data_IF_711418223552
#
_entry.id   IF_711418223552
#
_cell.length_a   1.000
_cell.length_b   1.000
_cell.length_c   1.000
_cell.angle_alpha   90.00
_cell.angle_beta   90.00
_cell.angle_gamma   90.00
#
_symmetry.space_group_name_H-M   'P 1'
#
loop_
_entity.id
_entity.type
_entity.pdbx_description
1 polymer ?
#
# COMPACT_ATOMS: atom_id res chain seq x y z
N UNK A 1 3.15 -61.84 19.35
CA UNK A 1 3.96 -60.17 19.51
C UNK A 1 4.25 -59.94 18.34
N UNK A 2 3.04 -59.63 17.32
CA UNK A 2 3.12 -58.74 16.44
C UNK A 2 3.41 -57.22 16.46
N UNK A 3 4.33 -56.63 15.74
CA UNK A 3 4.53 -55.07 15.97
C UNK A 3 3.34 -54.60 14.56
N UNK A 4 2.36 -53.73 15.20
CA UNK A 4 1.64 -52.78 14.53
C UNK A 4 2.20 -52.15 14.13
N UNK A 5 2.80 -52.20 12.90
CA UNK A 5 3.28 -50.92 12.34
C UNK A 5 2.75 -49.33 12.04
N UNK A 6 3.02 -48.73 12.84
CA UNK A 6 2.86 -47.19 13.46
C UNK A 6 3.50 -46.18 12.39
N UNK A 7 3.36 -46.69 10.88
CA UNK A 7 3.21 -45.54 9.79
C UNK A 7 2.22 -44.93 9.57
N UNK A 8 2.44 -43.53 9.64
CA UNK A 8 1.18 -42.60 9.41
C UNK A 8 0.75 -42.87 7.75
N UNK A 9 -0.47 -43.58 7.81
CA UNK A 9 -1.07 -43.11 6.69
C UNK A 9 -0.92 -42.05 5.61
N UNK A 10 -0.12 -42.11 4.40
CA UNK A 10 0.12 -41.02 3.72
C UNK A 10 -0.83 -39.74 3.78
N UNK A 11 -1.45 -40.04 3.84
CA UNK A 11 -3.02 -39.03 3.25
C UNK A 11 -3.03 -38.18 4.68
N UNK A 12 -2.54 -38.63 5.90
CA UNK A 12 -2.35 -38.10 7.17
C UNK A 12 -1.37 -36.75 7.63
N UNK A 13 -0.39 -37.19 7.06
CA UNK A 13 1.08 -36.74 6.65
C UNK A 13 1.13 -35.60 5.69
N UNK A 14 -0.09 -35.93 4.64
CA UNK A 14 0.22 -35.02 3.93
C UNK A 14 -0.90 -33.68 4.24
N UNK A 15 -2.06 -34.04 4.73
CA UNK A 15 -2.74 -33.25 5.27
C UNK A 15 -2.48 -31.95 6.46
N UNK A 16 -1.89 -32.68 7.24
CA UNK A 16 -0.94 -32.42 8.47
C UNK A 16 0.29 -30.80 7.76
N UNK A 17 0.51 -30.97 7.02
CA UNK A 17 1.64 -30.55 5.49
C UNK A 17 1.04 -29.54 4.97
N UNK A 18 -0.20 -29.47 4.66
CA UNK A 18 -0.91 -28.18 3.99
C UNK A 18 -1.61 -27.44 5.27
N UNK A 19 -2.23 -27.99 6.14
CA UNK A 19 -2.82 -27.19 7.33
C UNK A 19 -1.43 -26.06 7.95
N UNK A 20 -0.09 -26.92 7.93
CA UNK A 20 0.95 -25.68 8.74
C UNK A 20 1.37 -24.92 7.67
N UNK A 21 1.40 -25.32 6.38
CA UNK A 21 1.78 -24.27 5.52
C UNK A 21 0.65 -23.15 5.45
N UNK A 22 -0.98 -23.29 5.29
CA UNK A 22 -2.17 -22.74 5.27
C UNK A 22 -1.56 -21.56 6.84
N UNK A 23 -1.52 -22.44 8.36
CA UNK A 23 -1.08 -21.55 9.32
C UNK A 23 -0.02 -20.83 9.06
N UNK A 24 0.74 -20.89 8.46
CA UNK A 24 2.10 -20.15 8.56
C UNK A 24 1.92 -19.13 7.45
N UNK A 25 1.37 -19.12 6.10
CA UNK A 25 1.18 -18.18 5.54
C UNK A 25 0.25 -17.05 6.46
N UNK A 26 -0.80 -17.20 6.84
CA UNK A 26 -1.81 -16.54 7.45
C UNK A 26 -0.96 -16.10 8.59
N UNK A 27 -0.18 -16.41 9.43
CA UNK A 27 0.33 -15.82 10.22
C UNK A 27 1.60 -14.59 9.74
N UNK A 28 2.10 -14.81 8.31
CA UNK A 28 3.11 -14.05 7.94
C UNK A 28 1.84 -12.12 7.99
N UNK A 29 1.14 -12.24 7.81
CA UNK A 29 0.09 -11.20 7.50
C UNK A 29 0.00 -10.09 9.16
N UNK A 30 0.16 -11.33 10.06
CA UNK A 30 0.02 -10.51 11.29
C UNK A 30 1.69 -9.97 12.08
N UNK A 31 2.67 -10.29 11.13
CA UNK A 31 3.84 -10.08 11.59
C UNK A 31 4.41 -8.92 10.68
N UNK A 32 3.91 -8.68 9.28
CA UNK A 32 4.35 -7.63 8.42
C UNK A 32 3.66 -6.34 9.14
N UNK A 33 4.62 -5.68 10.03
CA UNK A 33 4.54 -4.39 10.71
C UNK A 33 5.38 -3.61 10.17
N UNK A 34 6.26 -3.99 9.24
CA UNK A 34 7.11 -2.99 8.77
C UNK A 34 6.77 -2.54 7.04
N UNK A 35 7.18 -1.13 6.92
CA UNK A 35 6.58 -0.55 5.48
C UNK A 35 7.81 -1.02 4.36
N UNK A 36 8.40 -2.17 4.35
CA UNK A 36 8.90 -2.54 2.82
C UNK A 36 8.57 -3.15 1.89
N UNK A 37 8.06 -3.11 1.02
CA UNK A 37 7.67 -4.30 0.10
C UNK A 37 8.60 -5.44 -0.21
N UNK A 38 9.84 -5.20 -0.29
CA UNK A 38 10.68 -6.11 -0.41
C UNK A 38 11.15 -6.98 0.60
N UNK A 39 11.00 -6.57 1.53
CA UNK A 39 11.37 -6.97 2.64
C UNK A 39 10.21 -7.88 3.64
N UNK A 40 9.01 -7.64 2.79
CA UNK A 40 7.45 -8.48 3.11
C UNK A 40 7.82 -9.47 1.72
N UNK A 41 7.66 -9.50 0.94
CA UNK A 41 8.26 -10.37 -0.29
C UNK A 41 9.03 -11.13 0.05
N UNK A 42 10.55 -11.00 0.30
CA UNK A 42 11.49 -11.61 1.21
C UNK A 42 11.03 -12.45 2.37
N UNK A 43 10.68 -12.03 3.40
CA UNK A 43 10.13 -13.24 3.77
C UNK A 43 9.15 -14.16 3.48
N UNK A 44 7.91 -12.90 2.76
CA UNK A 44 7.01 -14.58 2.30
C UNK A 44 7.89 -15.73 1.19
N UNK A 45 8.64 -15.06 0.72
CA UNK A 45 9.46 -16.01 -0.23
C UNK A 45 10.32 -17.12 0.66
N UNK A 46 10.72 -16.83 1.88
CA UNK A 46 11.86 -17.43 2.59
C UNK A 46 10.69 -18.70 3.38
N UNK A 47 9.41 -18.07 3.46
CA UNK A 47 8.32 -19.44 3.76
C UNK A 47 8.32 -20.28 2.64
N UNK A 48 7.83 -19.74 2.12
CA UNK A 48 7.35 -20.89 0.58
C UNK A 48 8.90 -21.69 0.24
N UNK A 49 9.67 -21.12 0.70
CA UNK A 49 11.65 -21.96 0.49
C UNK A 49 11.33 -22.75 1.36
N UNK A 50 10.84 -22.94 2.97
CA UNK A 50 10.35 -23.83 3.46
C UNK A 50 9.59 -24.79 3.41
N UNK A 51 7.71 -23.90 3.27
CA UNK A 51 6.82 -25.23 2.38
C UNK A 51 7.17 -26.01 1.76
N UNK A 52 7.90 -25.79 0.84
CA UNK A 52 8.14 -26.64 -0.23
C UNK A 52 9.53 -27.27 -0.60
N UNK A 53 10.33 -27.21 0.32
CA UNK A 53 11.67 -27.01 0.34
C UNK A 53 12.15 -26.46 -0.91
N UNK A 54 11.79 -26.04 -1.54
CA UNK A 54 12.14 -25.12 -2.07
C UNK A 54 14.02 -25.40 -3.03
N UNK A 55 14.53 -25.04 -4.37
CA UNK A 55 15.34 -24.77 -4.77
C UNK A 55 15.53 -23.53 -4.47
N UNK A 56 14.51 -22.26 -5.41
CA UNK A 56 14.24 -21.47 -4.77
C UNK A 56 12.91 -20.46 -5.42
N UNK A 57 12.55 -19.50 -4.82
CA UNK A 57 11.34 -18.85 -5.21
C UNK A 57 11.43 -17.93 -5.62
N UNK A 58 10.94 -17.70 -6.49
CA UNK A 58 11.00 -16.26 -7.17
C UNK A 58 9.80 -15.32 -7.08
N UNK A 59 10.05 -13.99 -7.22
CA UNK A 59 8.60 -13.21 -6.88
C UNK A 59 9.22 -11.91 -7.88
N UNK A 60 8.33 -11.38 -8.80
CA UNK A 60 8.50 -10.49 -9.52
C UNK A 60 6.63 -9.24 -9.31
N UNK A 61 6.90 -7.88 -8.78
CA UNK A 61 6.38 -7.79 -8.67
C UNK A 61 6.15 -5.86 -9.24
N UNK A 62 5.53 -5.82 -9.91
CA UNK A 62 5.50 -4.63 -10.74
C UNK A 62 5.51 -3.00 -9.28
N UNK A 63 6.73 -2.57 -8.89
CA UNK A 63 6.63 -1.73 -7.85
C UNK A 63 6.99 0.03 -8.38
N UNK A 64 5.74 0.63 -8.26
CA UNK A 64 6.05 1.79 -9.24
C UNK A 64 6.68 2.02 -10.65
N UNK A 65 7.78 1.58 -11.17
CA UNK A 65 8.74 1.66 -12.18
C UNK A 65 9.36 0.61 -12.63
N UNK A 66 9.54 0.00 -11.60
CA UNK A 66 10.83 -1.42 -12.59
C UNK A 66 9.99 -2.78 -11.51
N UNK A 67 10.04 -3.67 -12.27
CA UNK A 67 9.79 -5.03 -11.30
C UNK A 67 10.65 -5.10 -10.05
N UNK A 68 10.38 -5.23 -9.00
CA UNK A 68 10.70 -5.95 -7.77
C UNK A 68 11.18 -7.29 -8.04
N UNK A 69 12.25 -7.36 -8.49
CA UNK A 69 12.45 -9.00 -8.50
C UNK A 69 13.39 -9.22 -7.60
N UNK A 70 12.81 -10.56 -6.50
CA UNK A 70 13.48 -10.80 -5.67
C UNK A 70 13.36 -12.40 -6.03
N UNK A 71 14.78 -13.71 -5.57
CA UNK A 71 14.64 -14.74 -6.03
C UNK A 71 14.92 -15.43 -3.99
N UNK A 72 14.70 -16.15 -3.65
CA UNK A 72 15.06 -16.81 -2.49
C UNK A 72 15.39 -18.10 -2.60
N UNK A 73 16.77 -18.83 -2.27
CA UNK A 73 17.30 -20.03 -2.04
C UNK A 73 17.17 -20.34 -0.60
N UNK A 74 17.64 -21.41 -0.83
CA UNK A 74 18.04 -22.28 1.13
C UNK A 74 18.80 -21.50 2.18
N UNK A 75 19.56 -20.93 1.51
CA UNK A 75 20.66 -19.73 2.45
C UNK A 75 19.92 -18.05 2.14
N UNK A 76 18.86 -18.03 2.15
CA UNK A 76 18.48 -16.41 2.17
C UNK A 76 17.98 -16.49 0.73
N UNK A 77 18.38 -14.54 0.49
CA UNK A 77 18.00 -13.56 -0.42
C UNK A 77 19.61 -14.19 -1.88
N UNK A 78 19.07 -14.88 -2.73
CA UNK A 78 20.15 -14.62 -3.81
C UNK A 78 20.61 -13.58 -4.52
N UNK A 79 22.10 -13.41 -4.82
CA UNK A 79 22.71 -12.34 -5.55
C UNK A 79 21.80 -11.73 -6.41
N UNK A 80 22.19 -10.65 -6.86
CA UNK A 80 21.32 -10.06 -7.92
C UNK A 80 21.67 -10.71 -9.45
N UNK A 81 22.96 -11.20 -9.55
CA UNK A 81 23.33 -12.05 -10.17
C UNK A 81 22.52 -12.79 -10.78
N UNK A 82 22.36 -13.46 -9.95
CA UNK A 82 21.41 -15.03 -9.57
C UNK A 82 20.20 -14.49 -10.08
N UNK A 83 19.52 -13.70 -9.67
CA UNK A 83 17.96 -13.17 -9.72
C UNK A 83 18.09 -12.91 -11.15
N UNK A 84 18.97 -12.16 -12.11
CA UNK A 84 18.77 -12.07 -13.67
C UNK A 84 18.71 -13.09 -14.32
N UNK A 85 19.75 -14.58 -13.80
CA UNK A 85 19.94 -15.62 -14.30
C UNK A 85 18.43 -16.72 -14.42
N UNK A 86 18.27 -16.79 -13.27
CA UNK A 86 16.64 -16.85 -12.77
C UNK A 86 15.55 -16.44 -13.65
N UNK A 87 15.65 -15.05 -14.02
CA UNK A 87 14.65 -14.48 -14.90
C UNK A 87 14.92 -14.83 -16.09
N UNK A 88 16.00 -14.79 -17.07
CA UNK A 88 15.69 -15.80 -18.05
C UNK A 88 15.49 -16.67 -17.96
N UNK A 89 15.73 -17.59 -17.13
CA UNK A 89 15.65 -19.17 -17.12
C UNK A 89 13.81 -18.93 -17.01
N UNK A 90 13.13 -18.22 -16.49
CA UNK A 90 11.63 -18.11 -16.13
C UNK A 90 10.92 -17.62 -17.71
N UNK A 91 11.62 -16.76 -18.58
CA UNK A 91 11.12 -16.42 -19.92
C UNK A 91 10.29 -17.23 -20.33
N UNK A 92 10.69 -18.28 -21.01
CA UNK A 92 9.56 -19.29 -21.87
C UNK A 92 8.63 -20.23 -20.64
N UNK A 93 8.97 -20.24 -19.78
CA UNK A 93 7.85 -20.99 -18.47
C UNK A 93 6.45 -20.52 -18.92
N UNK A 94 5.90 -21.56 -19.51
CA UNK A 94 3.83 -21.24 -19.65
C UNK A 94 3.68 -20.92 -17.91
N UNK A 95 2.90 -20.09 -17.99
CA UNK A 95 1.88 -19.91 -16.52
C UNK A 95 1.14 -20.73 -16.06
N UNK A 96 1.25 -21.83 -15.08
CA UNK A 96 -0.09 -22.37 -14.69
C UNK A 96 0.73 -23.78 -15.11
N UNK A 97 1.67 -24.26 -15.79
CA UNK A 97 2.03 -25.29 -16.36
C UNK A 97 3.34 -25.47 -15.95
N UNK A 98 3.73 -26.68 -15.16
CA UNK A 98 5.33 -26.84 -14.92
C UNK A 98 5.87 -27.27 -15.77
N UNK A 99 7.26 -26.66 -15.86
CA UNK A 99 8.21 -26.52 -16.82
C UNK A 99 9.34 -27.05 -15.84
N UNK A 100 9.94 -28.01 -16.28
CA UNK A 100 11.52 -28.49 -16.08
C UNK A 100 12.71 -27.42 -16.53
N UNK A 101 13.39 -26.65 -15.76
CA UNK A 101 14.51 -26.23 -16.19
C UNK A 101 15.69 -26.24 -15.18
N UNK A 102 17.18 -25.73 -16.06
CA UNK A 102 18.03 -25.89 -15.20
C UNK A 102 18.16 -24.88 -13.78
N UNK A 103 18.31 -24.88 -12.47
CA UNK A 103 18.22 -24.17 -11.64
C UNK A 103 19.72 -22.99 -11.89
N UNK A 104 19.43 -22.00 -11.85
CA UNK A 104 20.18 -20.78 -11.69
C UNK A 104 20.83 -20.74 -10.27
N UNK A 105 20.38 -21.21 -9.46
CA UNK A 105 20.41 -21.32 -7.97
C UNK A 105 20.81 -22.49 -7.11
N UNK A 106 20.64 -23.75 -7.82
CA UNK A 106 21.72 -24.90 -7.44
C UNK A 106 22.47 -25.59 -8.83
N UNK A 107 22.43 -25.07 -9.53
CA UNK A 107 22.93 -25.58 -10.68
C UNK A 107 22.38 -27.10 -11.40
N UNK A 108 20.85 -27.63 -10.58
CA UNK A 108 20.36 -28.85 -10.70
C UNK A 108 19.02 -28.79 -11.70
N UNK A 109 18.74 -29.75 -12.59
CA UNK A 109 17.52 -29.43 -13.03
C UNK A 109 16.07 -29.72 -12.29
N UNK A 110 15.63 -28.59 -12.34
CA UNK A 110 14.45 -28.62 -11.18
C UNK A 110 13.10 -28.20 -12.24
N UNK A 111 12.04 -28.49 -11.56
CA UNK A 111 10.73 -28.07 -11.57
C UNK A 111 10.07 -26.90 -11.28
N UNK A 112 9.56 -25.89 -12.28
CA UNK A 112 9.12 -24.57 -12.00
C UNK A 112 7.95 -24.87 -12.17
N UNK A 113 6.51 -24.10 -10.73
CA UNK A 113 5.59 -24.26 -11.34
C UNK A 113 5.17 -22.11 -11.06
N UNK A 114 4.92 -21.65 -12.17
CA UNK A 114 4.52 -20.27 -11.92
C UNK A 114 3.44 -20.17 -12.09
N UNK A 115 2.44 -18.99 -11.14
CA UNK A 115 1.02 -18.48 -11.00
C UNK A 115 1.43 -17.12 -10.96
N UNK A 116 0.37 -16.22 -11.61
CA UNK A 116 0.22 -15.17 -11.44
C UNK A 116 -0.21 -14.78 -10.31
N UNK A 117 0.66 -13.41 -9.85
CA UNK A 117 -0.41 -12.68 -8.53
C UNK A 117 -1.32 -11.81 -9.11
N UNK A 118 -2.47 -11.10 -8.00
CA UNK A 118 -3.59 -11.03 -8.36
C UNK A 118 -3.31 -9.36 -9.43
N UNK A 119 -2.62 -8.72 -9.39
CA UNK A 119 -2.11 -7.64 -9.59
C UNK A 119 -1.74 -6.99 -10.90
N UNK A 120 -2.10 -6.52 -11.25
CA UNK A 120 -1.73 -5.87 -12.75
C UNK A 120 -0.22 -5.61 -13.08
N UNK A 121 0.47 -6.62 -14.20
CA UNK A 121 1.19 -6.56 -14.60
C UNK A 121 1.67 -8.00 -15.18
N UNK A 122 3.29 -8.32 -15.35
CA UNK A 122 3.64 -9.51 -15.96
C UNK A 122 3.97 -10.08 -14.15
N UNK A 123 2.72 -9.82 -13.26
CA UNK A 123 3.00 -10.40 -11.87
C UNK A 123 3.32 -11.71 -11.74
N UNK A 124 4.78 -12.40 -11.16
CA UNK A 124 4.73 -13.74 -11.47
C UNK A 124 5.31 -14.27 -9.79
N UNK A 125 4.47 -15.07 -9.20
CA UNK A 125 5.67 -16.36 -8.36
C UNK A 125 6.11 -17.54 -8.41
N UNK A 126 6.71 -17.88 -8.95
CA UNK A 126 7.40 -18.88 -9.30
C UNK A 126 8.04 -19.45 -8.20
N UNK A 127 7.72 -20.94 -7.86
CA UNK A 127 8.34 -21.97 -7.36
C UNK A 127 9.15 -23.33 -7.92
N UNK A 128 10.66 -22.71 -7.54
CA UNK A 128 11.28 -24.17 -8.15
C UNK A 128 11.58 -25.30 -7.06
N UNK A 129 11.04 -26.38 -7.37
CA UNK A 129 10.75 -27.55 -6.85
C UNK A 129 11.66 -28.89 -7.49
N UNK A 130 13.00 -29.16 -6.63
CA UNK A 130 13.91 -30.75 -7.20
C UNK A 130 13.17 -31.65 -6.37
N UNK A 131 11.33 -32.02 -6.74
CA UNK A 131 11.06 -33.26 -6.41
C UNK A 131 10.19 -34.05 -7.55
N UNK A 132 10.16 -35.26 -7.44
CA UNK A 132 9.44 -35.71 -8.74
C UNK A 132 8.49 -35.56 -9.11
N UNK A 133 7.25 -35.42 -7.80
CA UNK A 133 6.33 -35.73 -7.68
C UNK A 133 5.69 -34.47 -7.83
N UNK A 134 6.38 -33.39 -7.93
CA UNK A 134 5.98 -31.49 -8.21
C UNK A 134 5.28 -31.36 -9.33
N UNK A 135 4.60 -29.95 -9.48
CA UNK A 135 3.66 -29.74 -8.55
C UNK A 135 1.76 -31.24 -8.29
N UNK A 136 2.25 -31.58 -6.71
CA UNK A 136 0.47 -32.11 -6.43
C UNK A 136 -0.33 -31.02 -6.68
N UNK A 137 -1.48 -31.74 -6.25
CA UNK A 137 -3.08 -30.60 -5.97
C UNK A 137 -2.99 -29.83 -5.08
N UNK A 138 -2.28 -30.65 -3.78
CA UNK A 138 -2.45 -29.51 -2.42
C UNK A 138 -1.41 -28.54 -2.92
N UNK A 139 0.00 -28.71 -3.50
CA UNK A 139 1.34 -27.80 -3.98
C UNK A 139 0.71 -26.90 -4.64
N UNK A 140 -0.77 -26.66 -5.96
CA UNK A 140 -1.02 -26.37 -6.39
C UNK A 140 -2.32 -25.22 -5.54
N UNK A 141 -2.76 -25.94 -4.72
CA UNK A 141 -3.35 -25.23 -3.49
C UNK A 141 -2.82 -24.11 -3.11
N UNK A 142 -1.65 -24.79 -2.31
CA UNK A 142 -0.76 -23.39 -1.32
C UNK A 142 -0.36 -22.79 -1.96
N UNK A 143 0.07 -22.83 -3.65
CA UNK A 143 0.48 -21.64 -4.19
C UNK A 143 -0.39 -20.71 -4.59
N UNK A 144 -1.79 -20.94 -4.88
CA UNK A 144 -3.02 -20.13 -5.04
C UNK A 144 -3.00 -19.38 -3.60
N UNK A 145 -2.83 -19.91 -2.18
CA UNK A 145 -3.70 -19.41 -1.64
C UNK A 145 -2.22 -17.95 -1.06
N UNK A 146 -0.81 -18.81 -0.88
CA UNK A 146 0.61 -17.76 -1.05
C UNK A 146 0.37 -16.64 -2.17
N UNK A 147 -0.30 -16.47 -3.77
CA UNK A 147 -0.48 -15.48 -4.20
C UNK A 147 -1.11 -14.64 -4.10
N UNK A 148 -2.74 -15.12 -3.44
CA UNK A 148 -3.57 -14.39 -2.84
C UNK A 148 -3.22 -13.61 -1.51
N UNK A 149 -2.49 -14.55 -0.85
CA UNK A 149 -1.94 -14.02 0.41
C UNK A 149 -1.14 -12.54 0.41
N UNK A 150 -0.40 -12.69 -0.81
CA UNK A 150 1.00 -11.97 -1.06
C UNK A 150 0.11 -10.80 -1.85
N UNK A 151 -0.76 -11.02 -2.60
CA UNK A 151 -1.58 -9.96 -3.52
C UNK A 151 -2.00 -8.93 -2.41
N UNK A 152 -2.96 -9.32 -1.29
CA UNK A 152 -3.26 -8.56 -0.41
C UNK A 152 -2.38 -7.66 0.83
N UNK A 153 -1.56 -8.22 0.83
CA UNK A 153 -0.24 -7.80 1.49
C UNK A 153 0.09 -6.90 0.80
N UNK A 154 0.47 -6.62 -0.35
CA UNK A 154 1.49 -5.80 -1.28
C UNK A 154 -0.09 -4.82 -1.00
N UNK A 155 -0.89 -4.73 -1.77
CA UNK A 155 -1.86 -3.48 -1.99
C UNK A 155 -2.29 -3.34 -0.79
N UNK A 156 -2.09 -4.13 0.74
CA UNK A 156 -2.47 -2.89 1.77
C UNK A 156 -1.51 -2.23 2.03
N UNK A 157 -0.13 -2.07 1.54
CA UNK A 157 1.12 -1.30 1.25
C UNK A 157 0.43 -0.38 1.00
N UNK A 158 0.47 -0.21 -0.46
CA UNK A 158 -0.12 1.13 -0.89
C UNK A 158 -1.33 1.75 -0.24
N UNK A 159 -2.42 0.99 0.69
CA UNK A 159 -3.24 1.86 1.15
C UNK A 159 -2.48 2.42 2.97
N UNK A 160 -1.69 1.66 3.28
CA UNK A 160 -1.10 1.85 4.71
C UNK A 160 -0.03 3.65 4.21
N UNK A 161 0.40 3.74 3.18
CA UNK A 161 1.49 4.71 2.90
C UNK A 161 0.66 6.06 2.67
N UNK A 162 -0.33 6.01 2.33
CA UNK A 162 -1.25 7.10 2.58
C UNK A 162 -1.27 7.87 3.88
N UNK A 163 -1.52 6.87 5.02
CA UNK A 163 -2.19 7.12 6.06
C UNK A 163 -0.79 7.39 7.48
N UNK A 164 0.75 6.78 6.82
CA UNK A 164 1.87 6.99 7.69
C UNK A 164 2.21 8.11 7.42
N UNK A 165 2.41 8.54 5.85
CA UNK A 165 3.12 10.02 5.65
C UNK A 165 2.08 11.27 6.01
N UNK A 166 1.01 11.43 5.94
CA UNK A 166 -0.03 12.05 6.23
C UNK A 166 0.03 12.65 7.99
N UNK A 167 0.52 11.50 8.70
CA UNK A 167 0.30 11.97 10.37
C UNK A 167 1.69 13.15 10.36
N UNK A 168 2.78 12.61 10.11
CA UNK A 168 3.79 14.11 10.44
C UNK A 168 3.60 15.67 10.72
N UNK A 169 2.22 15.62 9.51
CA UNK A 169 2.39 17.61 9.56
C UNK A 169 0.92 17.61 9.99
N UNK A 170 -0.06 16.18 9.54
CA UNK A 170 -1.40 16.57 10.28
C UNK A 170 -1.54 16.44 11.60
N UNK A 171 -0.45 15.80 12.71
CA UNK A 171 -0.93 16.00 13.69
C UNK A 171 -0.33 17.15 14.69
N UNK A 172 0.20 18.44 14.01
CA UNK A 172 0.27 19.32 14.41
C UNK A 172 -0.94 20.12 14.55
N UNK A 173 -1.88 20.18 13.38
CA UNK A 173 -2.79 20.55 13.01
C UNK A 173 -3.94 20.60 14.69
N UNK A 174 -4.58 21.71 14.82
CA UNK A 174 -5.67 21.90 15.66
C UNK A 174 -6.87 21.26 15.08
N UNK A 175 -7.55 21.23 13.49
CA UNK A 175 -8.36 21.22 12.72
C UNK A 175 -8.72 19.80 12.44
N UNK A 176 -9.88 19.09 12.52
CA UNK A 176 -10.10 17.25 12.27
C UNK A 176 -9.47 17.09 10.60
N UNK A 177 -8.68 16.18 10.94
CA UNK A 177 -8.23 15.35 9.58
C UNK A 177 -8.44 13.67 10.08
N UNK A 178 -9.29 13.19 8.40
CA UNK A 178 -9.55 11.89 8.66
C UNK A 178 -9.19 11.27 7.14
N UNK A 179 -8.77 10.27 7.20
CA UNK A 179 -8.57 9.38 6.08
C UNK A 179 -9.83 8.17 6.08
N UNK A 180 -10.27 8.20 5.10
CA UNK A 180 -10.96 6.90 5.24
C UNK A 180 -10.61 6.07 3.82
N UNK A 181 -10.99 4.47 3.58
CA UNK A 181 -10.67 3.56 2.52
C UNK A 181 -12.46 3.71 2.15
N UNK A 182 -12.22 3.41 0.37
CA UNK A 182 -13.45 3.74 -0.33
C UNK A 182 -14.84 3.04 0.54
N UNK A 183 -14.94 2.29 1.20
CA UNK A 183 -16.01 1.89 2.04
C UNK A 183 -16.03 2.47 3.15
N UNK A 184 -15.19 3.70 3.29
CA UNK A 184 -15.72 4.97 4.37
C UNK A 184 -15.25 4.09 5.61
N UNK A 185 -14.54 3.11 6.02
CA UNK A 185 -13.92 2.96 7.11
C UNK A 185 -12.86 3.73 7.45
N UNK A 186 -12.68 4.61 8.51
CA UNK A 186 -11.38 5.60 8.98
C UNK A 186 -10.02 4.53 8.74
N UNK A 187 -8.99 5.07 8.15
CA UNK A 187 -7.49 4.82 7.71
C UNK A 187 -6.96 5.84 9.23
N UNK A 188 -7.28 6.37 8.82
CA UNK A 188 -6.38 7.70 10.00
C UNK A 188 -7.21 8.58 10.31
N UNK A 189 -6.82 9.58 11.21
CA UNK A 189 -7.80 10.52 11.64
C UNK A 189 -6.67 10.94 12.71
N UNK A 190 -6.45 12.63 12.86
CA UNK A 190 -5.56 13.27 14.01
C UNK A 190 -5.74 12.82 14.94
N UNK A 191 -4.91 13.62 16.21
CA UNK A 191 -4.92 12.92 17.75
C UNK A 191 -6.46 14.61 17.73
N UNK A 192 -5.98 15.81 17.25
CA UNK A 192 -6.92 16.86 17.62
C UNK A 192 -8.22 15.77 17.21
N UNK A 193 -8.64 15.19 15.79
CA UNK A 193 -9.72 15.11 15.42
C UNK A 193 -10.29 14.17 16.39
N UNK A 194 -9.79 13.10 16.63
CA UNK A 194 -9.97 11.68 17.46
C UNK A 194 -10.40 12.54 19.07
N UNK A 195 -9.85 13.36 19.63
CA UNK A 195 -10.37 14.30 20.71
C UNK A 195 -11.34 14.74 20.41
N UNK A 196 -12.07 15.36 19.89
CA UNK A 196 -13.01 16.19 18.81
C UNK A 196 -13.99 15.31 18.75
N UNK A 197 -14.41 14.14 18.42
CA UNK A 197 -15.29 13.10 18.32
C UNK A 197 -14.95 12.42 19.64
N UNK A 198 -14.30 12.47 20.53
CA UNK A 198 -14.30 11.55 21.36
C UNK A 198 -13.78 10.51 21.86
N UNK A 199 -13.11 9.65 20.34
CA UNK A 199 -12.41 8.72 20.43
C UNK A 199 -10.97 8.63 20.67
N UNK A 200 -10.92 7.44 21.81
CA UNK A 200 -9.48 7.04 22.40
C UNK A 200 -8.62 6.68 21.26
N UNK A 201 -8.76 6.11 20.42
CA UNK A 201 -7.82 5.95 19.36
C UNK A 201 -7.89 5.75 17.91
N UNK A 202 -7.13 5.39 16.69
CA UNK A 202 -7.75 5.46 15.46
C UNK A 202 -8.50 3.92 15.59
N UNK A 203 -7.92 2.74 16.26
CA UNK A 203 -8.07 1.72 15.93
C UNK A 203 -9.91 1.31 16.80
N UNK A 204 -10.63 2.04 17.62
CA UNK A 204 -11.81 2.42 17.56
C UNK A 204 -12.56 2.98 16.57
N UNK A 205 -12.11 3.99 16.30
CA UNK A 205 -12.10 4.93 14.72
C UNK A 205 -12.86 3.79 13.70
N UNK A 206 -11.88 2.52 13.47
CA UNK A 206 -12.04 1.75 12.67
C UNK A 206 -13.17 0.63 12.42
N UNK A 207 -13.69 0.87 13.64
CA UNK A 207 -14.68 0.01 13.67
C UNK A 207 -16.23 0.49 13.61
N UNK A 208 -16.12 1.71 13.16
CA UNK A 208 -17.34 2.58 12.83
C UNK A 208 -17.06 3.25 10.90
N UNK A 209 -18.27 3.33 10.31
CA UNK A 209 -17.95 4.25 9.25
C UNK A 209 -18.20 5.55 9.29
N UNK A 210 -17.31 6.49 8.38
CA UNK A 210 -17.05 7.74 8.58
C UNK A 210 -18.52 8.56 9.22
N UNK A 211 -19.62 8.17 8.45
CA UNK A 211 -21.18 8.62 8.75
C UNK A 211 -21.64 8.16 10.05
N UNK A 212 -20.78 7.45 10.95
CA UNK A 212 -21.11 7.10 12.20
C UNK A 212 -20.49 8.37 13.10
N UNK A 213 -19.58 9.19 12.20
CA UNK A 213 -19.26 10.46 12.60
C UNK A 213 -20.06 11.89 12.78
N UNK A 214 -21.63 11.69 12.56
CA UNK A 214 -22.14 12.57 12.18
C UNK A 214 -23.32 12.49 12.53
N UNK A 215 -23.94 13.71 13.03
CA UNK A 215 -25.45 13.39 14.00
C UNK A 215 -26.06 12.64 13.08
N UNK A 216 -27.47 12.65 13.69
CA UNK A 216 -28.51 11.53 12.74
C UNK A 216 -28.64 12.36 11.50
N UNK A 217 -29.12 13.85 11.58
CA UNK A 217 -29.90 14.49 10.57
C UNK A 217 -28.36 14.36 9.32
N UNK A 218 -26.92 14.29 9.38
CA UNK A 218 -26.36 14.26 8.52
C UNK A 218 -25.95 13.42 8.28
N UNK A 219 -25.95 11.90 8.69
CA UNK A 219 -25.64 10.75 8.65
C UNK A 219 -25.50 10.06 7.22
N UNK A 220 -27.30 10.43 7.11
CA UNK A 220 -27.76 10.10 5.26
C UNK A 220 -27.61 10.46 4.15
N UNK A 221 -27.73 11.80 4.57
CA UNK A 221 -26.74 12.71 3.85
C UNK A 221 -25.53 12.44 3.12
N UNK A 222 -25.03 12.06 4.69
CA UNK A 222 -23.25 11.80 4.26
C UNK A 222 -22.88 10.25 3.42
N UNK A 223 -23.69 9.56 3.76
CA UNK A 223 -23.81 7.88 2.63
C UNK A 223 -24.38 7.89 1.94
N UNK A 224 -25.62 8.75 1.43
CA UNK A 224 -26.26 9.06 0.37
C UNK A 224 -26.12 9.71 -0.84
N UNK A 225 -25.52 10.59 -0.93
CA UNK A 225 -25.40 12.00 -1.19
C UNK A 225 -23.45 12.59 -1.33
N UNK A 226 -23.18 12.98 0.03
CA UNK A 226 -21.56 13.28 0.27
C UNK A 226 -21.07 12.22 -0.22
N UNK A 227 -21.12 11.06 -0.09
CA UNK A 227 -19.87 9.93 -0.16
C UNK A 227 -19.90 9.98 -2.17
N UNK A 228 -20.99 10.02 -2.46
CA UNK A 228 -21.22 9.77 -4.17
C UNK A 228 -20.42 10.79 -4.71
N UNK A 229 -20.87 11.71 -4.38
CA UNK A 229 -20.76 13.04 -5.32
C UNK A 229 -18.78 13.45 -4.50
N UNK A 230 -18.19 13.12 -3.94
CA UNK A 230 -16.78 12.92 -3.82
C UNK A 230 -16.43 11.62 -4.05
N UNK A 231 -17.01 10.87 -4.34
CA UNK A 231 -16.42 9.61 -5.95
C UNK A 231 -16.77 9.71 -7.33
N UNK A 232 -17.28 10.48 -7.80
CA UNK A 232 -17.27 11.16 -8.66
C UNK A 232 -16.88 12.50 -8.78
N UNK A 233 -17.17 13.51 -8.34
CA UNK A 233 -16.40 14.76 -8.72
C UNK A 233 -15.27 15.07 -8.42
N UNK A 234 -14.65 13.68 -7.44
CA UNK A 234 -13.22 14.31 -7.00
C UNK A 234 -13.32 14.73 -5.65
N UNK A 235 -14.19 15.83 -5.32
CA UNK A 235 -14.18 16.87 -4.36
C UNK A 235 -15.91 17.12 -3.71
N UNK A 236 -15.71 17.53 -2.41
CA UNK A 236 -16.86 18.26 -1.98
C UNK A 236 -16.60 19.12 -0.54
N UNK A 237 -17.62 20.12 -0.56
CA UNK A 237 -17.27 21.27 0.84
C UNK A 237 -18.87 21.40 0.95
N UNK A 238 -18.90 21.27 2.19
CA UNK A 238 -19.91 22.06 2.97
C UNK A 238 -20.18 22.02 4.39
N UNK A 239 -21.15 22.17 4.73
CA UNK A 239 -21.06 22.18 6.19
C UNK A 239 -22.21 20.99 7.15
N UNK A 240 -20.97 20.14 8.21
CA UNK A 240 -21.80 18.57 8.61
C UNK A 240 -21.70 18.89 10.00
N UNK A 241 -22.90 18.27 10.89
CA UNK A 241 -22.74 18.22 12.21
C UNK A 241 -22.16 16.85 12.50
N UNK A 242 -20.88 17.40 13.52
CA UNK A 242 -20.27 16.06 13.77
C UNK A 242 -20.34 15.44 15.45
N UNK A 243 -20.68 14.30 15.68
CA UNK A 243 -21.21 13.93 16.93
C UNK A 243 -19.83 13.37 17.95
N UNK A 244 -20.20 14.14 18.97
CA UNK A 244 -18.94 13.59 20.06
C UNK A 244 -18.99 12.31 20.98
N UNK A 245 -19.12 11.27 20.57
CA UNK A 245 -19.48 9.96 20.99
C UNK A 245 -19.62 9.96 22.04
N UNK A 246 -18.63 10.69 23.47
CA UNK A 246 -18.96 10.58 24.69
C UNK A 246 -19.87 11.71 25.67
N UNK A 247 -19.70 12.79 24.78
CA UNK A 247 -21.25 13.48 25.26
C UNK A 247 -22.17 13.76 24.54
N UNK A 248 -22.39 12.78 23.53
CA UNK A 248 -23.57 12.85 22.36
C UNK A 248 -23.81 14.23 21.68
N UNK A 249 -22.93 15.49 22.35
CA UNK A 249 -22.82 16.53 21.17
C UNK A 249 -22.89 16.73 20.12
N UNK A 250 -23.60 17.67 19.10
CA UNK A 250 -23.30 18.18 17.74
C UNK A 250 -22.21 19.37 17.95
N UNK A 251 -21.45 19.02 16.81
CA UNK A 251 -19.69 19.73 16.79
C UNK A 251 -20.32 20.30 15.31
N UNK A 252 -21.14 21.83 14.84
CA UNK A 252 -21.02 22.23 13.34
C UNK A 252 -19.44 22.33 12.77
N UNK A 253 -19.26 21.55 11.70
CA UNK A 253 -18.14 21.61 10.95
C UNK A 253 -18.35 22.44 9.71
N UNK A 254 -17.15 22.85 9.01
CA UNK A 254 -17.40 23.45 7.82
C UNK A 254 -16.09 22.36 7.12
N UNK A 255 -16.82 21.29 6.13
CA UNK A 255 -16.11 20.07 5.68
C UNK A 255 -15.37 20.65 4.52
N UNK A 256 -14.45 19.95 4.08
CA UNK A 256 -13.52 19.62 2.74
C UNK A 256 -13.37 18.07 2.62
N UNK A 257 -13.96 17.14 1.65
CA UNK A 257 -13.68 16.18 1.60
C UNK A 257 -12.86 15.98 -0.19
N UNK A 258 -11.66 15.36 -0.29
CA UNK A 258 -11.52 15.54 -1.86
C UNK A 258 -10.73 13.80 -1.76
N UNK A 259 -11.14 13.42 -2.98
CA UNK A 259 -10.29 11.96 -3.28
C UNK A 259 -9.50 11.74 -3.69
N UNK A 260 -9.18 11.34 -3.04
CA UNK A 260 -7.32 10.05 -3.17
C UNK A 260 -6.71 9.56 -4.12
N UNK A 261 -6.33 9.69 -5.45
CA UNK A 261 -6.17 8.43 -6.65
C UNK A 261 -4.95 8.47 -6.89
N UNK A 262 -5.31 6.67 -6.93
CA UNK A 262 -3.67 6.47 -7.24
C UNK A 262 -3.03 7.21 -9.01
N UNK A 263 -2.04 6.65 -8.93
CA UNK A 263 -1.24 7.11 -10.23
C UNK A 263 -1.88 6.76 -11.21
N UNK A 264 -2.67 5.76 -11.66
CA UNK A 264 -3.66 5.45 -12.30
C UNK A 264 -5.01 5.82 -12.32
N UNK A 265 -5.44 6.77 -11.51
CA UNK A 265 -6.58 7.66 -11.74
C UNK A 265 -7.89 6.75 -11.43
N UNK A 266 -7.59 5.83 -10.35
CA UNK A 266 -7.93 5.37 -9.43
C UNK A 266 -8.47 5.55 -8.15
N UNK A 267 -9.67 5.56 -7.96
CA UNK A 267 -9.78 6.07 -6.34
C UNK A 267 -9.28 5.06 -5.59
N UNK A 268 -8.60 5.34 -4.23
CA UNK A 268 -8.31 4.39 -2.86
C UNK A 268 -8.62 4.80 -1.68
N UNK A 269 -8.62 6.18 -1.71
CA UNK A 269 -9.16 6.82 -0.18
C UNK A 269 -9.86 8.49 -0.53
N UNK A 270 -10.51 8.68 0.60
CA UNK A 270 -11.00 9.79 0.65
C UNK A 270 -10.49 10.74 2.09
N UNK A 271 -9.71 12.13 1.44
CA UNK A 271 -9.29 12.61 2.73
C UNK A 271 -10.37 13.78 2.90
N UNK A 272 -10.51 14.02 4.32
CA UNK A 272 -11.13 14.90 4.48
C UNK A 272 -10.76 16.00 5.82
N UNK A 273 -10.50 17.52 5.26
CA UNK A 273 -10.34 18.34 6.68
C UNK A 273 -11.73 18.69 6.79
N UNK A 274 -12.13 19.01 8.36
CA UNK A 274 -13.45 19.49 9.01
C UNK A 274 -12.58 20.87 10.09
N UNK A 275 -13.41 21.64 10.14
CA UNK A 275 -13.00 22.91 11.23
C UNK A 275 -14.25 22.58 12.12
N UNK A 276 -14.00 23.48 13.23
CA UNK A 276 -14.95 23.41 14.07
C UNK A 276 -15.62 24.60 13.55
N UNK A 277 -16.60 24.97 13.55
CA UNK A 277 -17.79 26.85 13.39
C UNK A 277 -18.12 27.28 14.66
N UNK A 278 -18.15 26.35 15.53
CA UNK A 278 -18.55 27.08 16.98
C UNK A 278 -18.58 28.46 17.01
N UNK A 279 -17.40 28.97 17.02
CA UNK A 279 -16.48 30.24 17.02
C UNK A 279 -16.53 30.96 16.23
N UNK A 280 -16.93 31.21 14.55
CA UNK A 280 -17.17 32.04 13.32
C UNK A 280 -17.59 33.02 13.63
N UNK A 281 -18.39 33.04 14.87
CA UNK A 281 -19.30 34.70 14.94
C UNK A 281 -18.68 35.67 15.40
N UNK A 282 -17.57 35.58 15.69
CA UNK A 282 -16.73 36.76 16.12
C UNK A 282 -15.34 36.95 14.95
N UNK A 283 -15.67 38.46 14.90
CA UNK A 283 -14.76 38.91 13.56
C UNK A 283 -13.18 38.45 13.99
N UNK A 284 -12.60 38.66 15.13
CA UNK A 284 -11.19 38.09 15.11
C UNK A 284 -10.87 36.79 14.90
N UNK A 285 -12.06 36.17 15.14
CA UNK A 285 -12.03 34.38 14.48
C UNK A 285 -12.04 34.13 13.23
N UNK A 286 -13.10 35.41 12.66
CA UNK A 286 -13.56 34.80 11.24
C UNK A 286 -12.31 35.30 10.42
N UNK A 287 -11.02 35.86 10.75
CA UNK A 287 -10.07 36.14 9.74
C UNK A 287 -8.70 34.92 10.37
N UNK A 288 -8.85 34.61 11.14
CA UNK A 288 -7.82 33.52 11.74
C UNK A 288 -8.13 31.79 11.27
N UNK A 289 -9.43 31.90 11.76
CA UNK A 289 -10.07 30.42 11.67
C UNK A 289 -9.78 29.92 9.50
N UNK A 290 -10.38 31.33 9.10
CA UNK A 290 -10.46 31.22 7.64
C UNK A 290 -8.77 30.90 7.12
N UNK A 291 -7.89 31.70 7.74
CA UNK A 291 -6.69 31.77 7.38
C UNK A 291 -5.99 30.23 7.59
N UNK A 292 -6.48 29.80 9.03
CA UNK A 292 -6.39 28.35 9.33
C UNK A 292 -6.57 27.10 8.68
N UNK A 293 -8.13 27.45 8.26
CA UNK A 293 -8.57 26.94 7.11
C UNK A 293 -7.91 26.63 5.77
N UNK A 294 -7.52 27.75 4.82
CA UNK A 294 -7.04 28.06 3.78
C UNK A 294 -5.63 27.18 4.01
N UNK A 295 -4.97 27.16 4.80
CA UNK A 295 -3.46 26.66 4.97
C UNK A 295 -3.24 25.16 5.52
N UNK A 296 -4.36 24.45 5.86
CA UNK A 296 -4.48 23.13 6.60
C UNK A 296 -5.08 22.65 5.08
N UNK A 297 -6.07 23.45 4.29
CA UNK A 297 -6.71 22.65 2.67
C UNK A 297 -5.97 22.93 2.15
N UNK A 298 -4.88 23.81 2.00
CA UNK A 298 -3.19 23.91 1.12
C UNK A 298 -2.46 23.02 1.44
N UNK A 299 -2.76 22.26 2.53
CA UNK A 299 -1.81 21.29 3.12
C UNK A 299 -1.65 20.21 2.57
N UNK A 300 -3.26 19.49 2.88
CA UNK A 300 -3.65 18.63 2.46
C UNK A 300 -3.81 18.33 0.91
N UNK A 301 -4.10 19.32 0.11
CA UNK A 301 -3.99 19.81 -1.44
C UNK A 301 -2.69 19.53 -1.88
N UNK A 302 -1.34 19.48 -1.13
CA UNK A 302 -0.51 19.69 -1.13
C UNK A 302 -0.09 17.92 -1.00
N UNK A 303 -0.36 17.19 0.17
CA UNK A 303 -0.18 15.78 0.34
C UNK A 303 -0.45 15.01 -0.64
N UNK A 304 -2.33 15.21 -0.96
CA UNK A 304 -3.07 14.39 -2.07
C UNK A 304 -2.08 13.92 -2.91
N UNK A 305 -1.76 15.36 -3.99
CA UNK A 305 -0.89 15.44 -4.78
C UNK A 305 0.15 14.94 -4.99
N UNK A 306 1.10 14.94 -3.57
CA UNK A 306 2.04 14.52 -3.79
C UNK A 306 2.22 13.03 -3.33
N UNK A 307 1.52 12.61 -2.80
CA UNK A 307 0.57 10.55 -2.87
C UNK A 307 0.41 9.94 -4.24
N UNK A 308 -0.29 11.17 -4.82
CA UNK A 308 -0.35 10.69 -6.52
C UNK A 308 0.49 10.19 -7.27
N UNK A 309 1.30 10.32 -7.13
CA UNK A 309 3.34 10.20 -7.28
C UNK A 309 3.45 8.62 -7.64
N UNK A 310 3.98 8.35 -8.51
CA UNK A 310 4.21 6.77 -8.23
C UNK A 310 5.82 7.09 -7.62
N UNK A 311 6.29 5.95 -7.20
CA UNK A 311 8.20 6.01 -6.31
C UNK A 311 8.92 6.48 -7.20
N UNK A 312 8.95 6.29 -8.45
CA UNK A 312 9.57 7.42 -9.42
C UNK A 312 9.74 8.73 -9.43
N UNK A 313 8.56 8.88 -9.86
CA UNK A 313 7.91 10.51 -9.36
C UNK A 313 8.51 10.82 -8.18
N UNK A 314 8.39 10.08 -6.87
CA UNK A 314 8.48 10.63 -5.50
C UNK A 314 10.15 10.45 -5.68
N UNK A 315 10.84 9.28 -6.05
CA UNK A 315 12.53 9.60 -5.97
C UNK A 315 13.28 10.70 -6.58
N UNK A 316 12.42 11.04 -8.13
CA UNK A 316 12.93 12.37 -8.86
C UNK A 316 12.64 13.50 -8.05
N UNK A 317 11.58 13.86 -7.92
CA UNK A 317 11.31 14.87 -6.92
C UNK A 317 11.64 15.15 -5.74
N UNK A 318 12.31 14.35 -4.95
CA UNK A 318 12.88 14.44 -3.81
C UNK A 318 14.71 14.69 -3.62
N UNK A 319 15.11 13.66 -4.68
CA UNK A 319 16.78 14.19 -5.22
C UNK A 319 17.10 15.28 -5.69
N UNK A 320 15.38 16.11 -7.12
CA UNK A 320 15.42 17.19 -7.43
C UNK A 320 15.66 18.62 -6.62
N UNK A 321 14.25 18.01 -4.86
CA UNK A 321 14.67 19.28 -4.03
C UNK A 321 15.67 19.14 -3.42
N UNK A 322 16.60 18.03 -3.03
CA UNK A 322 18.08 17.82 -2.73
C UNK A 322 18.99 18.70 -3.47
N UNK A 323 19.12 19.18 -4.38
CA UNK A 323 19.53 19.88 -5.02
C UNK A 323 20.10 19.06 -6.65
N UNK A 324 20.15 17.56 -6.77
CA UNK A 324 20.67 16.69 -7.57
C UNK A 324 20.65 17.45 -8.97
N UNK A 325 21.28 17.32 -9.89
CA UNK A 325 21.55 17.66 -11.25
C UNK A 325 20.42 16.19 -11.74
N UNK A 326 20.22 16.30 -12.97
CA UNK A 326 19.42 15.02 -13.84
C UNK A 326 20.51 13.70 -14.02
N UNK A 327 21.78 14.21 -14.61
CA UNK A 327 22.91 13.12 -14.54
C UNK A 327 23.71 12.71 -13.74
N UNK A 328 22.93 13.64 -12.18
CA UNK A 328 23.28 12.74 -10.80
C UNK A 328 22.05 11.74 -10.45
N UNK A 329 21.34 12.26 -10.74
CA UNK A 329 19.48 11.48 -10.28
C UNK A 329 20.07 9.90 -11.12
N UNK A 330 20.18 10.43 -12.37
CA UNK A 330 20.65 9.30 -13.20
C UNK A 330 21.59 8.02 -12.82
N UNK A 331 22.52 8.35 -12.53
CA UNK A 331 23.78 7.49 -11.96
C UNK A 331 23.01 7.37 -10.76
N UNK A 332 22.63 7.49 -9.67
CA UNK A 332 21.93 7.39 -8.40
C UNK A 332 20.90 5.69 -8.58
N UNK A 333 19.88 6.28 -9.61
CA UNK A 333 18.83 5.44 -9.95
C UNK A 333 19.33 4.57 -11.04
N UNK A 334 20.57 4.06 -11.61
CA UNK A 334 21.08 3.48 -12.52
C UNK A 334 20.25 4.11 -14.02
N UNK A 335 19.51 4.70 -14.25
CA UNK A 335 19.21 4.86 -15.38
C UNK A 335 19.43 5.79 -16.07
N UNK A 336 18.75 6.26 -17.93
CA UNK A 336 19.46 6.99 -18.24
C UNK A 336 18.74 8.23 -18.02
N UNK A 337 19.39 10.07 -18.43
CA UNK A 337 18.99 11.23 -18.39
C UNK A 337 17.52 11.29 -18.76
N UNK A 338 17.35 10.73 -19.75
CA UNK A 338 16.29 10.99 -21.00
C UNK A 338 15.02 10.24 -20.25
N UNK A 339 15.31 9.20 -19.32
CA UNK A 339 14.00 8.85 -18.60
C UNK A 339 13.76 9.35 -17.39
N UNK A 340 14.68 9.62 -16.49
CA UNK A 340 14.46 10.96 -15.84
C UNK A 340 14.02 12.30 -16.47
N UNK A 341 14.06 12.97 -17.53
CA UNK A 341 12.96 13.84 -18.26
C UNK A 341 11.59 13.49 -18.63
N UNK A 342 11.26 12.46 -18.42
CA UNK A 342 10.17 11.73 -18.87
C UNK A 342 9.46 11.47 -17.76
N UNK A 343 10.04 10.96 -16.49
CA UNK A 343 9.70 11.04 -15.40
C UNK A 343 8.94 12.44 -14.63
N UNK A 344 10.54 13.01 -14.62
CA UNK A 344 9.72 14.53 -14.31
C UNK A 344 8.88 15.17 -15.48
N UNK A 345 8.18 14.90 -16.04
CA UNK A 345 7.35 15.54 -17.44
C UNK A 345 6.00 14.45 -16.52
N UNK A 346 6.08 13.41 -16.41
CA UNK A 346 4.77 12.48 -16.09
C UNK A 346 4.54 13.50 -14.28
N UNK A 347 5.79 13.74 -13.45
CA UNK A 347 5.48 14.25 -12.03
C UNK A 347 4.87 15.90 -11.83
N UNK A 348 5.25 16.18 -12.64
CA UNK A 348 4.74 18.14 -13.37
C UNK A 348 3.39 17.78 -13.33
N UNK A 349 3.01 16.47 -14.38
CA UNK A 349 1.27 16.70 -14.96
C UNK A 349 1.00 16.17 -13.50
N UNK A 350 1.29 15.26 -12.94
CA UNK A 350 0.24 14.67 -11.53
C UNK A 350 0.31 15.91 -10.75
N UNK A 351 1.57 16.18 -10.47
CA UNK A 351 1.43 17.45 -9.63
C UNK A 351 0.32 18.51 -9.84
N UNK A 352 -0.11 18.50 -10.99
CA UNK A 352 -0.77 19.59 -11.75
C UNK A 352 -0.11 21.18 -11.41
N UNK A 353 1.32 21.38 -11.63
CA UNK A 353 2.23 22.48 -11.53
C UNK A 353 2.86 22.25 -12.49
N UNK A 354 3.29 23.55 -13.23
CA UNK A 354 3.98 24.15 -14.36
C UNK A 354 5.43 24.43 -14.09
N UNK A 355 6.04 24.51 -13.14
CA UNK A 355 6.95 24.81 -13.01
C UNK A 355 8.10 24.36 -11.64
N UNK A 356 9.01 23.70 -11.96
CA UNK A 356 9.83 22.99 -10.63
C UNK A 356 9.64 23.70 -9.04
N UNK A 357 9.55 24.77 -9.01
CA UNK A 357 9.90 25.96 -7.62
C UNK A 357 8.43 25.33 -7.23
N UNK A 358 7.09 25.39 -8.15
CA UNK A 358 5.80 24.95 -7.24
C UNK A 358 5.45 23.17 -6.99
N UNK A 359 6.19 22.55 -7.72
CA UNK A 359 6.82 21.43 -7.20
C UNK A 359 7.87 21.15 -5.89
N UNK A 360 8.56 22.01 -5.81
CA UNK A 360 9.60 21.90 -4.44
C UNK A 360 8.31 22.64 -3.45
N UNK A 361 7.75 23.50 -3.56
CA UNK A 361 6.94 24.22 -2.71
C UNK A 361 5.57 22.96 -1.90
N UNK A 362 5.67 22.78 -3.13
CA UNK A 362 4.31 21.16 -2.43
C UNK A 362 5.14 20.35 -1.75
N UNK A 363 6.19 19.54 -2.44
CA UNK A 363 7.03 19.01 -1.34
C UNK A 363 7.56 19.96 0.08
N UNK A 364 8.11 20.40 0.47
CA UNK A 364 7.98 21.14 1.26
C UNK A 364 6.91 21.62 2.00
N UNK A 365 5.92 21.78 1.43
CA UNK A 365 4.56 22.09 2.50
C UNK A 365 4.08 20.56 2.78
N UNK A 366 4.14 19.51 2.22
CA UNK A 366 3.44 18.64 2.55
C UNK A 366 4.23 17.60 4.12
N UNK A 367 5.79 18.09 4.07
CA UNK A 367 6.64 17.89 5.00
C UNK A 367 7.27 16.16 4.00
N UNK A 368 7.12 16.40 2.94
CA UNK A 368 8.02 15.21 1.97
C UNK A 368 9.55 15.08 1.91
N UNK A 369 10.13 16.04 2.20
CA UNK A 369 11.16 17.08 2.46
C UNK A 369 11.74 16.71 3.92
N UNK A 370 12.71 15.83 4.09
CA UNK A 370 13.56 16.04 5.40
C UNK A 370 14.66 16.58 5.20
#
# INVERSE_FOLDING_TARGET
MGQVDRTPRPETTETRRVLRALVSLSALRLVCKDNDNAAIIERFALVLVKIFDADFVYVSVPVHSHDLELACGRGGRVSTASVLEVRASLQDVPYKRPCRIQSAVSGEPTTVLSIPLGIRGRTLLAVAVNRPNFPSEFDKLIMRVAANELTVAIELEEHFSVATKVSAVASLSLNFIGIADLQGVPIYVNPAGLKMVGMASIEEARELHVADFLEFRDRDRARYAVWPEVLSNGRWSSQLSFLNAKTGKGIPMMVESIRIDTSARKPVAVGTISVDIRNWNRAESISNDASAFANTRQLMHAVARIESLSGREREVLDSLVGGHSHKEIALQLGISVRTIEVHRSRMMRRLGVRTLAEAVKLAVISGAVR
#
